data_IF_542577121749
#
_entry.id   IF_542577121749
#
_cell.length_a   1.000
_cell.length_b   1.000
_cell.length_c   1.000
_cell.angle_alpha   90.00
_cell.angle_beta   90.00
_cell.angle_gamma   90.00
#
_symmetry.space_group_name_H-M   'P 1'
#
loop_
_entity.id
_entity.type
_entity.pdbx_description
1 polymer ?
#
# COMPACT_ATOMS: atom_id res chain seq x y z
N UNK A 1 -3.35 7.87 -8.46
CA UNK A 1 -2.09 6.91 -8.39
C UNK A 1 -2.30 5.52 -8.81
N UNK A 2 -2.16 4.18 -9.43
CA UNK A 2 -1.86 3.31 -9.38
C UNK A 2 -3.10 1.95 -8.32
N UNK A 3 -2.63 2.69 -7.38
CA UNK A 3 -3.27 2.07 -6.06
C UNK A 3 -4.18 2.50 -5.02
N UNK A 4 -4.16 3.89 -5.74
CA UNK A 4 -5.39 4.70 -4.81
C UNK A 4 -4.65 5.37 -3.59
N UNK A 5 -5.81 5.10 -2.52
CA UNK A 5 -5.35 6.26 -1.46
C UNK A 5 -4.56 4.85 -0.19
N UNK A 6 -3.44 5.83 0.06
CA UNK A 6 -2.29 5.38 1.32
C UNK A 6 -2.66 5.75 2.49
N UNK A 7 -2.79 4.85 3.72
CA UNK A 7 -3.59 5.09 5.34
C UNK A 7 -2.17 4.70 5.78
N UNK A 8 -1.60 3.94 5.33
CA UNK A 8 -0.22 3.44 6.68
C UNK A 8 1.32 3.36 5.59
N UNK A 9 2.60 3.09 5.87
CA UNK A 9 3.24 2.62 5.23
C UNK A 9 4.48 2.12 6.76
N UNK A 10 4.88 0.94 6.82
CA UNK A 10 5.85 0.62 8.05
C UNK A 10 7.05 0.18 7.51
N UNK A 11 8.53 0.07 7.91
CA UNK A 11 9.33 -0.93 7.73
C UNK A 11 9.16 -1.97 7.82
N UNK A 12 9.57 -3.17 7.22
CA UNK A 12 9.64 -4.65 7.55
C UNK A 12 10.98 -4.97 8.40
N UNK A 13 11.05 -6.09 9.18
CA UNK A 13 12.15 -6.68 9.70
C UNK A 13 13.45 -7.06 8.42
N UNK A 14 12.71 -6.94 7.07
CA UNK A 14 13.21 -7.55 5.56
C UNK A 14 14.00 -6.03 4.95
N UNK A 15 13.45 -5.08 5.45
CA UNK A 15 14.17 -4.06 4.90
C UNK A 15 12.93 -3.11 3.49
N UNK A 16 12.29 -4.21 3.91
CA UNK A 16 11.17 -3.52 2.51
C UNK A 16 10.25 -2.65 3.38
N UNK A 17 9.62 -2.09 2.48
CA UNK A 17 8.34 -0.71 2.83
C UNK A 17 6.67 -1.78 2.60
N UNK A 18 6.69 -1.24 3.67
CA UNK A 18 5.02 -2.18 3.36
C UNK A 18 3.55 -1.14 3.38
N UNK A 19 3.19 -1.41 1.98
CA UNK A 19 1.55 -0.14 2.45
C UNK A 19 0.78 -0.61 2.42
N UNK A 20 -0.38 0.35 2.99
CA UNK A 20 -1.69 -0.23 3.07
C UNK A 20 -2.56 0.82 2.67
N UNK A 21 -3.32 0.21 1.61
CA UNK A 21 -4.06 1.04 0.91
C UNK A 21 -5.38 0.97 1.64
N UNK A 22 -6.72 2.43 1.57
CA UNK A 22 -7.69 1.90 2.02
C UNK A 22 -8.33 2.90 1.05
N UNK A 23 -8.57 2.18 0.28
CA UNK A 23 -10.02 3.18 -0.73
C UNK A 23 -11.05 2.05 -0.77
N UNK A 24 -11.84 1.53 0.37
CA UNK A 24 -13.17 0.65 0.99
C UNK A 24 -13.80 1.64 2.32
N UNK A 25 -13.07 2.84 2.48
CA UNK A 25 -13.10 3.65 3.47
C UNK A 25 -14.20 4.32 3.34
N UNK A 26 -15.03 4.65 2.14
CA UNK A 26 -16.41 5.34 1.59
C UNK A 26 -15.33 7.07 0.88
N UNK A 27 -14.15 6.98 0.93
CA UNK A 27 -13.27 7.87 0.49
C UNK A 27 -12.62 7.50 -1.14
N UNK A 28 -13.16 6.82 -1.55
CA UNK A 28 -11.85 6.22 -2.43
C UNK A 28 -13.29 5.41 -3.56
N UNK A 29 -12.59 5.48 -4.58
CA UNK A 29 -13.11 4.46 -6.15
C UNK A 29 -12.79 2.87 -5.33
N UNK A 30 -12.86 2.28 -4.80
CA UNK A 30 -12.99 0.83 -4.75
C UNK A 30 -12.66 -0.12 -6.02
N UNK A 31 -11.54 -1.05 -5.84
CA UNK A 31 -11.48 -1.93 -7.23
C UNK A 31 -11.59 -3.31 -6.44
N UNK A 32 -11.76 -4.04 -7.61
CA UNK A 32 -11.46 -5.49 -7.21
C UNK A 32 -10.07 -5.83 -6.77
N UNK A 33 -10.89 -6.83 -5.58
CA UNK A 33 -9.37 -6.87 -4.63
C UNK A 33 -8.84 -5.39 -3.73
N UNK A 34 -9.26 -4.51 -3.91
CA UNK A 34 -8.60 -3.49 -2.59
C UNK A 34 -9.54 -4.14 -1.29
N UNK A 35 -9.16 -3.83 -0.06
CA UNK A 35 -7.72 -3.22 -0.25
C UNK A 35 -6.39 -4.07 -0.02
N UNK A 36 -5.22 -3.96 -0.25
CA UNK A 36 -3.83 -4.57 -0.49
C UNK A 36 -2.68 -3.65 0.60
N UNK A 37 -2.05 -5.11 1.12
CA UNK A 37 -0.62 -4.81 1.55
C UNK A 37 -0.02 -4.98 0.43
N UNK A 38 1.20 -3.70 0.68
CA UNK A 38 2.06 -3.99 -1.05
C UNK A 38 3.63 -4.16 -0.27
N UNK A 39 4.14 -4.59 -0.77
CA UNK A 39 5.33 -4.94 -0.48
C UNK A 39 6.48 -4.07 -1.26
N UNK A 40 7.51 -3.17 -0.69
CA UNK A 40 7.86 -2.13 -1.61
C UNK A 40 9.13 -2.51 -1.40
N UNK A 41 10.21 -3.15 -2.17
CA UNK A 41 11.78 -2.92 -2.42
C UNK A 41 12.64 -1.97 -2.83
N UNK A 42 13.23 -1.08 -1.87
CA UNK A 42 14.42 -0.44 -2.09
C UNK A 42 15.19 -0.85 -3.04
N UNK A 43 15.46 -0.37 -4.49
CA UNK A 43 16.72 -0.36 -5.47
C UNK A 43 17.95 -0.79 -4.26
N UNK A 44 18.88 -1.21 -4.55
CA UNK A 44 19.91 -1.68 -3.81
C UNK A 44 21.16 -0.76 -4.33
N UNK A 45 21.76 0.58 -3.57
CA UNK A 45 22.73 1.22 -3.54
C UNK A 45 23.76 0.87 -4.67
#
# INVERSE_FOLDING_TARGET
GRYGRIRTVVEGPDGALYALTNNTDGRGSPKQGDDRVLRIVPPRG
#
